data_IF_952925598735
#
_entry.id   IF_952925598735
#
_cell.length_a   1.000
_cell.length_b   1.000
_cell.length_c   1.000
_cell.angle_alpha   90.00
_cell.angle_beta   90.00
_cell.angle_gamma   90.00
#
_symmetry.space_group_name_H-M   'P 1'
#
loop_
_entity.id
_entity.type
_entity.pdbx_description
1 polymer ?
#
# COMPACT_ATOMS: atom_id res chain seq x y z
N UNK A 1 20.27 3.94 5.94
CA UNK A 1 20.46 3.47 4.55
C UNK A 1 19.04 3.68 4.06
N UNK A 2 18.52 4.23 3.25
CA UNK A 2 17.24 4.43 1.99
C UNK A 2 17.24 2.59 1.12
N UNK A 3 16.14 2.45 1.49
CA UNK A 3 15.87 0.95 0.71
C UNK A 3 15.91 1.14 -0.90
N UNK A 4 16.49 0.48 -1.59
CA UNK A 4 17.36 0.91 -2.85
C UNK A 4 15.61 1.16 -4.19
N UNK A 5 14.67 0.61 -3.34
CA UNK A 5 13.76 0.65 -4.51
C UNK A 5 12.86 2.40 -3.87
N UNK A 6 13.02 2.82 -3.53
CA UNK A 6 12.81 4.15 -2.74
C UNK A 6 13.13 5.45 -3.56
N UNK A 7 14.20 5.28 -4.11
CA UNK A 7 14.42 6.05 -5.57
C UNK A 7 13.57 6.30 -6.72
N UNK A 8 13.32 4.84 -7.10
CA UNK A 8 12.19 4.90 -7.89
C UNK A 8 10.56 4.76 -7.82
N UNK A 9 10.43 5.17 -6.51
CA UNK A 9 8.74 5.40 -6.56
C UNK A 9 8.61 6.78 -6.63
N UNK A 10 7.47 6.92 -8.09
CA UNK A 10 6.71 8.12 -8.82
C UNK A 10 5.23 7.87 -7.87
N UNK A 11 5.07 9.44 -6.88
CA UNK A 11 4.06 8.95 -6.43
C UNK A 11 2.82 9.64 -7.47
N UNK A 12 3.32 10.59 -8.11
CA UNK A 12 1.94 10.82 -9.51
C UNK A 12 1.76 9.88 -9.93
N UNK A 13 2.61 8.86 -10.10
CA UNK A 13 1.95 7.39 -11.13
C UNK A 13 0.96 6.14 -9.97
N UNK A 14 1.63 6.27 -9.07
CA UNK A 14 0.78 5.36 -8.48
C UNK A 14 -0.59 6.47 -8.26
N UNK A 15 -0.54 7.75 -8.08
CA UNK A 15 -2.29 8.15 -7.90
C UNK A 15 -2.80 8.18 -9.15
N UNK A 16 -2.29 8.05 -10.00
CA UNK A 16 -3.10 8.27 -11.36
C UNK A 16 -3.65 6.56 -11.61
N UNK A 17 -2.92 5.25 -11.65
CA UNK A 17 -3.24 4.03 -11.60
C UNK A 17 -4.01 3.26 -10.46
N UNK A 18 -4.05 3.81 -9.36
CA UNK A 18 -4.16 2.85 -7.81
C UNK A 18 -5.74 2.97 -8.27
N UNK A 19 -6.50 3.85 -8.44
CA UNK A 19 -7.66 3.83 -8.39
C UNK A 19 -8.36 2.75 -9.37
N UNK A 20 -8.01 2.08 -10.62
CA UNK A 20 -8.30 1.36 -11.66
C UNK A 20 -7.67 -0.20 -11.01
N UNK A 21 -6.67 -0.06 -10.58
CA UNK A 21 -6.66 -1.16 -9.51
C UNK A 21 -7.34 -1.50 -8.76
N UNK A 22 -7.66 -0.82 -7.72
CA UNK A 22 -8.86 -0.87 -6.62
C UNK A 22 -10.14 -1.08 -6.71
N UNK A 23 -10.40 -0.92 -8.11
CA UNK A 23 -11.93 -0.91 -9.13
C UNK A 23 -11.62 -2.48 -9.63
N UNK A 24 -10.87 -2.86 -10.14
CA UNK A 24 -10.08 -4.00 -10.65
C UNK A 24 -10.12 -4.98 -9.77
N UNK A 25 -9.76 -4.73 -8.82
CA UNK A 25 -9.61 -5.98 -7.22
C UNK A 25 -11.07 -6.06 -6.90
N UNK A 26 -11.85 -4.62 -6.89
CA UNK A 26 -12.99 -5.00 -5.96
C UNK A 26 -14.02 -5.69 -7.01
N UNK A 27 -14.21 -5.56 -8.55
CA UNK A 27 -14.90 -6.03 -9.05
C UNK A 27 -14.69 -7.84 -9.42
N UNK A 28 -13.13 -8.56 -9.40
CA UNK A 28 -12.61 -9.71 -9.08
C UNK A 28 -12.69 -9.95 -7.87
N UNK A 29 -13.93 -11.25 -7.74
CA UNK A 29 -14.08 -12.05 -6.29
C UNK A 29 -12.48 -12.89 -5.66
N UNK A 30 -11.81 -13.37 -7.07
CA UNK A 30 -10.30 -13.63 -7.03
C UNK A 30 -9.47 -13.18 -6.03
N UNK A 31 -9.62 -11.67 -6.75
CA UNK A 31 -8.46 -10.57 -6.09
C UNK A 31 -8.08 -11.67 -4.28
N UNK A 32 -9.43 -10.91 -3.75
CA UNK A 32 -9.35 -11.13 -2.40
C UNK A 32 -9.53 -12.89 -1.97
N UNK A 33 -9.61 -13.58 -2.83
CA UNK A 33 -9.39 -15.19 -2.37
C UNK A 33 -8.25 -15.45 -2.99
N UNK A 34 -7.44 -15.20 -3.97
CA UNK A 34 -6.19 -15.82 -4.14
C UNK A 34 -4.76 -14.81 -3.37
N UNK A 35 -5.41 -13.97 -2.58
CA UNK A 35 -4.37 -13.03 -1.82
C UNK A 35 -3.55 -11.40 -3.11
N UNK A 36 -4.58 -11.18 -3.55
CA UNK A 36 -3.69 -10.25 -4.46
C UNK A 36 -4.14 -9.29 -4.23
N UNK A 37 -5.09 -8.66 -3.02
CA UNK A 37 -5.44 -7.76 -2.68
C UNK A 37 -4.40 -7.05 -1.34
N UNK A 38 -3.38 -7.85 -1.16
CA UNK A 38 -2.42 -6.71 -0.29
C UNK A 38 -1.84 -6.14 -1.13
N UNK A 39 -1.57 -6.50 -1.96
CA UNK A 39 -0.68 -5.85 -2.99
C UNK A 39 -1.29 -4.16 -3.41
N UNK A 40 -2.54 -4.23 -3.32
CA UNK A 40 -3.20 -2.80 -3.67
C UNK A 40 -3.35 -1.56 -2.66
N UNK A 41 -3.22 -2.60 -1.04
CA UNK A 41 -3.20 -1.93 0.04
C UNK A 41 -1.61 -1.50 0.45
N UNK A 42 -0.43 -1.91 -0.23
CA UNK A 42 0.79 -1.52 -0.75
C UNK A 42 1.36 -0.77 -1.37
N UNK A 43 0.64 -0.87 -2.39
CA UNK A 43 0.50 0.75 -3.32
C UNK A 43 -0.32 1.69 -3.34
N UNK A 44 -1.41 1.57 -2.16
CA UNK A 44 -1.94 2.79 -1.66
C UNK A 44 -1.06 3.44 -0.28
N UNK A 45 0.52 2.62 0.04
CA UNK A 45 0.98 3.16 1.19
C UNK A 45 1.95 3.90 0.24
N UNK A 46 2.56 4.34 -0.84
CA UNK A 46 3.02 5.16 -1.27
C UNK A 46 2.15 6.62 -1.13
N UNK A 47 1.18 6.58 -1.26
CA UNK A 47 0.43 8.43 -1.11
C UNK A 47 -0.84 8.04 -0.09
N UNK A 48 -0.84 7.31 0.54
CA UNK A 48 -2.16 7.36 1.35
C UNK A 48 -1.68 6.05 2.74
N UNK A 49 -1.14 6.58 3.44
CA UNK A 49 -0.26 5.32 4.62
C UNK A 49 -1.24 4.78 5.47
N UNK A 50 -2.41 6.23 5.84
CA UNK A 50 -3.48 5.74 7.01
C UNK A 50 -4.22 4.97 6.17
N UNK A 51 -4.91 5.22 4.83
CA UNK A 51 -5.86 4.03 3.93
C UNK A 51 -5.00 2.29 3.87
N UNK A 52 -3.85 3.22 3.63
CA UNK A 52 -2.98 1.77 3.95
C UNK A 52 -3.26 0.49 5.16
N UNK A 53 -3.44 0.88 5.74
CA UNK A 53 -3.35 0.46 7.34
C UNK A 53 -4.47 -0.22 7.49
N UNK A 54 -5.52 0.56 7.31
CA UNK A 54 -7.03 0.31 7.00
C UNK A 54 -7.03 -0.51 6.18
N UNK A 55 -7.29 -0.37 4.89
CA UNK A 55 -7.26 -1.53 3.65
C UNK A 55 -6.34 -3.21 4.76
N UNK A 56 -5.01 -3.07 4.77
CA UNK A 56 -4.49 -4.02 5.35
C UNK A 56 -5.46 -4.92 6.58
N UNK A 57 -6.11 -4.38 7.30
CA UNK A 57 -6.78 -4.24 8.92
C UNK A 57 -8.08 -5.57 8.22
N UNK A 58 -8.58 -4.73 6.80
CA UNK A 58 -9.74 -5.22 6.41
C UNK A 58 -9.89 -7.02 5.50
N UNK A 59 -7.92 -6.97 5.39
CA UNK A 59 -7.77 -7.97 4.57
C UNK A 59 -8.59 -9.43 5.14
N UNK A 60 -8.78 -10.76 4.62
CA UNK A 60 -9.19 -11.80 4.82
C UNK A 60 -7.92 -12.02 6.03
N UNK A 61 -8.32 -13.13 7.18
CA UNK A 61 -6.92 -13.84 7.98
C UNK A 61 -6.08 -14.51 7.13
N UNK A 62 -6.54 -14.86 6.16
CA UNK A 62 -5.42 -15.85 5.10
C UNK A 62 -4.87 -14.91 4.17
N UNK A 63 -5.28 -13.90 3.57
CA UNK A 63 -4.76 -13.30 2.51
C UNK A 63 -3.29 -13.26 2.56
N UNK A 64 -2.60 -13.77 3.69
CA UNK A 64 -1.08 -13.99 2.99
C UNK A 64 -0.62 -15.52 3.24
N UNK A 65 -1.62 -16.74 3.39
CA UNK A 65 -1.38 -17.79 3.35
C UNK A 65 -0.43 -18.83 1.97
N UNK A 66 0.74 -19.40 2.66
CA UNK A 66 1.26 -20.05 1.69
C UNK A 66 0.61 -20.70 0.81
N UNK A 67 -0.84 -21.45 0.83
CA UNK A 67 -2.01 -21.57 -0.30
C UNK A 67 -2.39 -20.61 -1.35
N UNK A 68 -1.84 -18.94 -1.14
CA UNK A 68 -1.86 -18.63 -2.31
C UNK A 68 -1.12 -18.21 -3.05
N UNK A 69 -0.74 -18.48 -4.36
CA UNK A 69 0.30 -18.17 -4.91
C UNK A 69 0.55 -16.41 -4.91
N UNK A 70 0.10 -15.72 -4.93
CA UNK A 70 0.23 -14.30 -4.56
C UNK A 70 0.57 -13.90 -3.70
N UNK A 71 1.14 -14.85 -2.59
CA UNK A 71 1.24 -14.33 -1.23
C UNK A 71 2.85 -15.21 -0.94
N UNK A 72 3.08 -15.68 -2.66
CA UNK A 72 4.39 -16.30 -1.95
C UNK A 72 5.72 -15.23 -2.39
N UNK A 73 5.74 -14.26 -2.29
CA UNK A 73 6.27 -13.02 -2.50
C UNK A 73 6.42 -12.09 -1.59
N UNK A 74 5.75 -12.27 -0.53
CA UNK A 74 5.85 -11.25 0.12
C UNK A 74 4.89 -11.59 1.94
N UNK A 75 5.01 -11.19 3.10
CA UNK A 75 4.84 -11.14 4.32
C UNK A 75 3.99 -10.61 5.02
N UNK A 76 2.81 -10.65 6.02
CA UNK A 76 2.32 -9.98 6.38
C UNK A 76 3.11 -8.47 7.31
N UNK A 77 4.31 -9.44 7.95
CA UNK A 77 5.30 -8.67 8.62
C UNK A 77 6.37 -7.62 7.80
N UNK A 78 6.83 -7.69 6.12
CA UNK A 78 6.82 -6.98 5.47
C UNK A 78 6.35 -5.94 4.86
N UNK A 79 4.73 -6.00 4.73
CA UNK A 79 3.88 -5.38 4.73
C UNK A 79 4.04 -4.33 6.04
N UNK A 80 4.15 -4.43 7.24
CA UNK A 80 3.73 -3.90 8.48
C UNK A 80 5.04 -2.92 8.44
N UNK A 81 6.22 -3.44 7.76
CA UNK A 81 7.53 -2.71 7.66
C UNK A 81 7.61 -1.78 6.47
N UNK A 82 6.54 -2.11 5.37
CA UNK A 82 6.81 -1.31 4.21
C UNK A 82 5.81 0.03 4.99
N UNK A 83 4.74 -0.02 5.69
CA UNK A 83 4.04 0.84 6.04
C UNK A 83 4.48 1.56 7.06
N UNK A 84 5.26 1.23 7.78
CA UNK A 84 5.75 1.85 9.46
C UNK A 84 7.02 2.79 9.25
N UNK A 85 7.72 2.29 7.86
CA UNK A 85 8.80 2.98 6.78
C UNK A 85 8.31 4.19 5.40
N UNK A 86 7.33 4.83 5.36
CA UNK A 86 7.01 5.31 4.58
C UNK A 86 6.94 6.70 5.22
N UNK A 87 7.80 7.65 4.13
CA UNK A 87 7.98 9.19 4.57
C UNK A 87 6.70 9.68 4.82
N UNK A 88 6.55 10.03 6.71
CA UNK A 88 6.09 10.96 6.50
C UNK A 88 5.97 12.15 5.84
N UNK A 89 4.70 12.21 5.13
CA UNK A 89 4.72 13.47 4.87
C UNK A 89 4.46 14.66 6.23
N UNK A 90 6.09 15.21 6.36
CA UNK A 90 5.79 16.29 7.25
C UNK A 90 5.53 16.96 7.01
N UNK A 91 4.37 17.55 7.53
CA UNK A 91 3.31 18.78 7.14
C UNK A 91 4.08 19.96 7.16
N UNK A 92 4.18 20.52 6.27
CA UNK A 92 5.14 21.42 5.48
C UNK A 92 3.91 22.62 6.52
N UNK A 93 4.13 22.72 7.91
CA UNK A 93 4.28 24.38 8.62
C UNK A 93 3.91 25.34 7.67
N UNK A 94 3.55 25.63 6.72
CA UNK A 94 2.90 26.99 6.14
C UNK A 94 3.18 27.79 7.53
N UNK A 95 4.22 27.62 7.72
CA UNK A 95 4.23 29.84 8.34
C UNK A 95 3.59 30.50 7.25
N UNK A 96 2.70 30.63 7.42
CA UNK A 96 1.56 31.70 6.84
C UNK A 96 2.36 33.23 7.85
N UNK A 97 3.66 33.77 7.73
CA UNK A 97 3.63 34.74 8.54
C UNK A 97 2.79 35.60 7.65
N UNK A 98 1.76 36.07 8.79
CA UNK A 98 0.69 37.02 7.79
C UNK A 98 1.42 38.44 8.84
N UNK A 99 1.23 39.39 8.03
CA UNK A 99 2.05 40.93 8.54
C UNK A 99 1.27 41.28 10.10
#
# INVERSE_FOLDING_TARGET
VIPATEQFLDPEWVAYHLPDFQEACAADANCAKMGWSWSVCMEQAVIDVAGARECLKALPADAFSTAYAASNGNSLTNSLHWLATRPQQSRKLTSVLYP
#
